data_IF_890153051039
#
_entry.id   IF_890153051039
#
_cell.length_a   1.000
_cell.length_b   1.000
_cell.length_c   1.000
_cell.angle_alpha   90.00
_cell.angle_beta   90.00
_cell.angle_gamma   90.00
#
_symmetry.space_group_name_H-M   'P 1'
#
loop_
_entity.id
_entity.type
_entity.pdbx_description
1 polymer ?
#
# COMPACT_ATOMS: atom_id res chain seq x y z
N UNK A 1 1.03 -14.39 -18.18
CA UNK A 1 2.92 -14.53 -18.67
C UNK A 1 3.57 -15.18 -17.61
N UNK A 2 3.32 -14.71 -16.44
CA UNK A 2 3.90 -14.94 -15.45
C UNK A 2 4.19 -16.87 -14.61
N UNK A 3 2.91 -17.30 -15.24
CA UNK A 3 2.26 -18.70 -14.78
C UNK A 3 2.39 -19.55 -15.69
N UNK A 4 3.13 -19.03 -16.89
CA UNK A 4 2.97 -20.26 -17.91
C UNK A 4 4.49 -20.80 -17.79
N UNK A 5 4.23 -22.23 -19.12
CA UNK A 5 5.52 -22.38 -19.27
C UNK A 5 6.64 -21.92 -19.53
N UNK A 6 6.76 -20.98 -20.01
CA UNK A 6 7.63 -20.15 -20.67
C UNK A 6 9.08 -19.32 -19.40
N UNK A 7 8.37 -19.26 -17.83
CA UNK A 7 8.02 -18.88 -17.04
C UNK A 7 9.37 -19.66 -16.37
N UNK A 8 9.16 -20.90 -16.53
CA UNK A 8 9.38 -22.08 -15.38
C UNK A 8 10.76 -22.88 -16.02
N UNK A 9 10.90 -22.88 -14.90
CA UNK A 9 12.44 -23.75 -14.82
C UNK A 9 12.90 -24.98 -15.97
N UNK A 10 11.75 -25.81 -15.93
CA UNK A 10 11.30 -26.87 -16.91
C UNK A 10 11.67 -26.52 -18.26
N UNK A 11 10.82 -25.95 -19.11
CA UNK A 11 10.67 -25.45 -20.57
C UNK A 11 12.41 -25.22 -20.88
N UNK A 12 12.90 -24.15 -20.00
CA UNK A 12 14.71 -23.64 -20.54
C UNK A 12 15.34 -24.65 -19.96
N UNK A 13 15.68 -25.59 -19.32
CA UNK A 13 16.68 -26.39 -19.28
C UNK A 13 16.17 -28.08 -20.01
N UNK A 14 15.20 -27.90 -20.71
CA UNK A 14 14.82 -28.92 -21.68
C UNK A 14 15.42 -28.00 -23.01
N UNK A 15 15.31 -26.79 -22.94
CA UNK A 15 15.56 -26.67 -24.15
C UNK A 15 17.25 -26.17 -23.86
N UNK A 16 17.90 -26.34 -23.42
CA UNK A 16 19.19 -26.63 -23.14
C UNK A 16 19.84 -27.19 -23.33
N UNK A 17 19.14 -28.47 -22.87
CA UNK A 17 19.61 -30.21 -23.26
C UNK A 17 19.62 -30.13 -24.63
N UNK A 18 18.87 -29.89 -25.46
CA UNK A 18 18.49 -29.80 -27.22
C UNK A 18 19.82 -29.23 -27.54
N UNK A 19 19.96 -27.98 -27.65
CA UNK A 19 20.86 -27.11 -27.65
C UNK A 19 22.15 -27.25 -27.69
N UNK A 20 23.35 -27.49 -28.79
CA UNK A 20 24.61 -27.22 -28.67
C UNK A 20 25.33 -26.54 -27.79
N UNK A 21 26.43 -27.01 -26.50
CA UNK A 21 26.98 -26.26 -25.54
C UNK A 21 27.77 -24.81 -25.83
N UNK A 22 28.38 -25.62 -27.37
CA UNK A 22 29.56 -24.55 -27.64
C UNK A 22 28.69 -23.64 -28.72
N UNK A 23 28.16 -22.63 -28.13
CA UNK A 23 27.93 -21.00 -28.80
C UNK A 23 28.29 -20.72 -30.04
N UNK A 24 29.66 -20.74 -30.20
CA UNK A 24 30.83 -20.75 -31.30
C UNK A 24 30.30 -20.89 -32.22
N UNK A 25 29.57 -22.49 -32.59
CA UNK A 25 28.79 -23.01 -33.96
C UNK A 25 28.06 -22.00 -34.65
N UNK A 26 27.01 -21.55 -33.82
CA UNK A 26 26.17 -20.62 -33.86
C UNK A 26 26.73 -19.67 -34.97
N UNK A 27 26.06 -18.69 -35.94
CA UNK A 27 26.50 -17.34 -36.58
C UNK A 27 25.85 -16.35 -35.15
N UNK A 28 26.99 -15.33 -35.33
CA UNK A 28 27.01 -14.03 -33.96
C UNK A 28 25.46 -13.44 -34.47
N UNK A 29 24.44 -13.51 -35.21
CA UNK A 29 23.03 -13.20 -35.81
C UNK A 29 21.95 -14.20 -35.46
N UNK A 30 22.27 -15.59 -34.93
CA UNK A 30 21.63 -16.66 -34.71
C UNK A 30 20.57 -16.65 -33.78
N UNK A 31 19.32 -16.62 -33.45
CA UNK A 31 18.56 -16.50 -32.19
C UNK A 31 18.96 -17.53 -31.28
N UNK A 32 19.14 -18.48 -31.33
CA UNK A 32 19.89 -19.45 -30.91
C UNK A 32 20.80 -19.28 -29.62
N UNK A 33 21.32 -18.44 -29.99
CA UNK A 33 22.73 -17.51 -29.20
C UNK A 33 21.67 -17.00 -27.62
N UNK A 34 20.43 -16.59 -28.23
CA UNK A 34 20.15 -15.40 -27.50
C UNK A 34 18.64 -15.79 -26.43
N UNK A 35 18.42 -17.19 -27.39
CA UNK A 35 16.80 -17.65 -26.77
C UNK A 35 17.18 -17.96 -25.16
N UNK A 36 18.18 -18.43 -24.73
CA UNK A 36 17.81 -18.97 -23.34
C UNK A 36 18.14 -17.52 -22.54
N UNK A 37 19.18 -16.44 -22.96
CA UNK A 37 19.30 -15.50 -21.97
C UNK A 37 17.74 -14.62 -21.80
N UNK A 38 16.88 -15.12 -22.90
CA UNK A 38 15.57 -14.02 -22.97
C UNK A 38 14.58 -14.76 -21.95
N UNK A 39 14.80 -16.12 -21.95
CA UNK A 39 13.78 -17.04 -20.89
C UNK A 39 14.40 -16.90 -19.36
N UNK A 40 15.46 -16.97 -19.63
CA UNK A 40 16.38 -16.81 -18.03
C UNK A 40 15.72 -15.09 -17.60
N UNK A 41 15.69 -14.23 -18.61
CA UNK A 41 15.44 -12.85 -18.26
C UNK A 41 14.03 -12.60 -18.08
N UNK A 42 12.69 -13.25 -18.65
CA UNK A 42 11.49 -13.79 -18.38
C UNK A 42 11.42 -14.14 -16.54
N UNK A 43 12.05 -15.16 -16.58
CA UNK A 43 11.83 -15.61 -15.64
C UNK A 43 12.34 -15.10 -14.48
N UNK A 44 13.17 -14.13 -14.44
CA UNK A 44 13.70 -12.65 -13.44
C UNK A 44 12.67 -12.47 -13.40
N UNK A 45 12.47 -11.24 -14.41
CA UNK A 45 11.68 -10.21 -14.17
C UNK A 45 10.16 -10.83 -14.15
N UNK A 46 9.49 -12.39 -14.09
CA UNK A 46 8.46 -12.47 -13.74
C UNK A 46 8.88 -12.78 -11.74
N UNK A 47 9.55 -13.33 -11.30
CA UNK A 47 9.93 -13.72 -10.06
C UNK A 47 10.11 -12.27 -9.37
N UNK A 48 10.94 -11.20 -9.76
CA UNK A 48 11.17 -9.90 -8.95
C UNK A 48 9.42 -9.29 -9.19
N UNK A 49 8.92 -9.14 -10.34
CA UNK A 49 7.27 -8.62 -10.51
C UNK A 49 6.65 -9.26 -9.48
N UNK A 50 6.30 -10.27 -9.31
CA UNK A 50 5.95 -11.46 -7.98
C UNK A 50 6.09 -10.90 -6.62
N UNK A 51 7.29 -10.38 -6.36
CA UNK A 51 8.49 -10.35 -5.29
C UNK A 51 7.39 -8.72 -4.99
N UNK A 52 7.36 -8.16 -5.99
CA UNK A 52 7.31 -6.46 -5.54
C UNK A 52 5.77 -6.18 -5.51
N UNK A 53 5.03 -7.47 -6.01
CA UNK A 53 3.76 -7.31 -5.66
C UNK A 53 3.03 -7.35 -4.07
N UNK A 54 3.79 -8.75 -4.08
CA UNK A 54 3.41 -9.64 -2.75
C UNK A 54 3.73 -8.38 -1.70
N UNK A 55 5.16 -8.18 -1.47
CA UNK A 55 6.01 -6.95 -0.84
C UNK A 55 5.09 -5.37 -0.63
N UNK A 56 4.44 -5.05 -1.86
CA UNK A 56 3.70 -4.05 -1.82
C UNK A 56 2.48 -4.14 -1.10
N UNK A 57 1.50 -5.53 -0.90
CA UNK A 57 0.25 -6.12 -0.61
C UNK A 57 0.90 -6.26 1.08
N UNK A 58 1.80 -6.65 1.11
CA UNK A 58 2.29 -6.89 2.98
C UNK A 58 2.49 -5.50 3.02
N UNK A 59 3.15 -4.59 2.88
CA UNK A 59 3.42 -3.16 3.32
C UNK A 59 2.19 -2.41 3.39
N UNK A 60 1.33 -2.62 2.46
CA UNK A 60 0.15 -2.13 2.28
C UNK A 60 -0.78 -2.28 3.87
N UNK A 61 -1.04 -3.98 3.75
CA UNK A 61 -1.62 -4.33 4.83
C UNK A 61 -0.96 -4.27 6.42
N UNK A 62 0.65 -4.05 6.20
CA UNK A 62 1.21 -3.74 7.72
C UNK A 62 0.92 -2.16 8.14
N UNK A 63 0.63 -1.39 7.08
CA UNK A 63 0.46 0.29 7.17
C UNK A 63 -0.73 0.50 8.20
N UNK A 64 -0.87 1.07 9.19
CA UNK A 64 -1.92 1.44 10.08
C UNK A 64 -2.72 2.49 9.60
N UNK A 65 -4.37 2.23 9.34
CA UNK A 65 -5.20 3.93 9.53
C UNK A 65 -5.59 4.45 10.83
N UNK A 66 -5.01 5.09 10.99
CA UNK A 66 -4.53 5.80 11.93
C UNK A 66 -6.27 6.90 12.05
N UNK A 67 -7.11 7.27 12.53
CA UNK A 67 -8.07 8.34 12.89
C UNK A 67 -8.40 8.27 14.19
N UNK A 68 -9.00 9.87 14.57
CA UNK A 68 -8.77 10.43 15.59
C UNK A 68 -10.85 10.66 15.99
N UNK A 69 -11.58 10.10 14.74
CA UNK A 69 -13.03 10.39 15.04
C UNK A 69 -13.47 8.75 13.81
N UNK A 70 -14.59 8.53 14.17
CA UNK A 70 -15.12 7.06 13.50
C UNK A 70 -15.49 8.51 12.13
N UNK A 71 -14.92 7.57 10.89
CA UNK A 71 -15.40 7.89 9.68
C UNK A 71 -16.66 7.22 9.20
N UNK A 72 -17.46 8.00 8.43
CA UNK A 72 -18.43 7.30 7.54
C UNK A 72 -18.00 6.25 6.37
N UNK A 73 -19.13 5.41 6.62
CA UNK A 73 -18.58 4.57 4.92
C UNK A 73 -18.48 4.67 3.97
N UNK A 74 -18.80 6.00 3.45
CA UNK A 74 -18.36 6.57 2.08
C UNK A 74 -16.89 6.98 2.30
N UNK A 75 -16.56 7.88 3.30
CA UNK A 75 -15.54 8.46 3.43
C UNK A 75 -14.14 7.72 3.66
N UNK A 76 -14.30 6.22 4.79
CA UNK A 76 -13.46 5.16 4.88
C UNK A 76 -13.06 4.81 3.45
N UNK A 77 -14.30 4.40 2.38
CA UNK A 77 -14.04 3.37 0.91
C UNK A 77 -13.19 4.65 0.14
N UNK A 78 -13.48 5.72 0.14
CA UNK A 78 -12.56 6.60 -0.67
C UNK A 78 -11.97 6.86 -0.40
N UNK A 79 -11.20 7.09 0.79
CA UNK A 79 -9.83 6.31 1.80
C UNK A 79 -8.86 5.55 1.21
N UNK A 80 -9.27 4.73 1.51
CA UNK A 80 -8.90 3.37 1.49
C UNK A 80 -8.93 2.80 -0.23
N UNK A 81 -9.53 3.79 -1.10
CA UNK A 81 -9.42 2.98 -2.67
C UNK A 81 -8.40 3.85 -2.93
N UNK A 82 -8.14 5.10 -2.76
CA UNK A 82 -7.23 6.06 -2.78
C UNK A 82 -5.59 5.88 -2.10
N UNK A 83 -5.73 5.12 -1.30
CA UNK A 83 -4.74 3.76 -0.71
C UNK A 83 -4.20 3.24 -1.55
N UNK A 84 -4.81 2.21 -1.80
CA UNK A 84 -4.65 0.78 -3.07
C UNK A 84 -4.62 1.54 -4.15
N UNK A 85 -4.75 2.41 -4.81
CA UNK A 85 -4.74 2.96 -6.00
C UNK A 85 -3.17 3.54 -5.81
N UNK A 86 -3.08 4.35 -4.93
CA UNK A 86 -1.31 4.58 -5.11
C UNK A 86 -0.41 3.69 -4.86
N UNK A 87 -0.91 2.51 -4.31
CA UNK A 87 0.16 1.16 -4.12
C UNK A 87 0.23 0.45 -5.02
N UNK A 88 -0.92 0.66 -5.78
CA UNK A 88 -0.84 0.28 -7.34
C UNK A 88 -0.09 0.57 -8.30
N UNK A 89 0.06 2.19 -8.14
CA UNK A 89 1.02 2.90 -8.79
C UNK A 89 2.39 2.63 -8.59
N UNK A 90 2.48 2.85 -6.89
CA UNK A 90 3.57 2.75 -6.62
C UNK A 90 5.06 1.63 -6.79
N UNK A 91 4.32 0.22 -6.87
CA UNK A 91 5.30 -1.04 -7.04
C UNK A 91 5.13 -1.11 -8.24
N UNK A 92 4.53 -1.03 -9.81
CA UNK A 92 5.53 -0.31 -10.67
C UNK A 92 6.67 0.55 -10.91
N UNK A 93 6.38 1.21 -10.52
CA UNK A 93 7.33 2.23 -10.30
C UNK A 93 8.29 2.44 -9.58
N UNK A 94 8.19 1.55 -8.47
CA UNK A 94 9.76 1.01 -7.53
C UNK A 94 10.36 -0.28 -8.32
N UNK A 95 10.11 -0.85 -8.55
CA UNK A 95 9.98 -2.39 -9.91
C UNK A 95 11.39 -1.39 -10.87
N UNK A 96 10.38 -0.50 -11.75
CA UNK A 96 11.34 0.11 -13.10
C UNK A 96 12.32 0.91 -12.55
N UNK A 97 12.48 1.90 -11.40
CA UNK A 97 13.92 2.44 -11.17
C UNK A 97 14.76 1.14 -10.63
N UNK A 98 14.65 -0.17 -10.41
CA UNK A 98 15.70 -1.06 -10.11
C UNK A 98 16.26 -1.57 -11.69
N UNK A 99 15.03 -1.84 -12.46
CA UNK A 99 15.25 -2.11 -13.32
C UNK A 99 16.38 -1.54 -14.59
N UNK A 100 15.98 0.13 -14.37
CA UNK A 100 16.37 0.82 -14.96
C UNK A 100 18.11 1.17 -14.61
N UNK A 101 17.98 0.88 -13.62
CA UNK A 101 19.40 1.03 -12.80
C UNK A 101 20.51 0.10 -13.55
N UNK A 102 19.59 -1.32 -13.36
CA UNK A 102 20.31 -2.63 -13.90
C UNK A 102 20.60 -2.90 -15.64
N UNK A 103 19.88 -1.64 -16.30
CA UNK A 103 19.98 -1.46 -17.52
C UNK A 103 21.25 -0.32 -17.86
N UNK A 104 21.20 0.21 -17.10
CA UNK A 104 22.26 1.20 -17.07
C UNK A 104 23.83 1.23 -16.95
N UNK A 105 24.29 -0.29 -16.00
CA UNK A 105 25.09 -0.53 -15.44
C UNK A 105 25.54 -1.04 -16.54
N UNK A 106 24.71 -2.35 -17.13
CA UNK A 106 24.84 -3.14 -18.45
C UNK A 106 25.54 -2.20 -19.41
N UNK A 107 24.57 -1.52 -19.49
CA UNK A 107 24.89 -0.48 -21.36
C UNK A 107 26.80 0.63 -20.74
N UNK A 108 26.75 0.86 -19.75
CA UNK A 108 27.31 2.30 -19.31
C UNK A 108 29.05 1.38 -19.56
N UNK A 109 29.49 0.63 -18.98
CA UNK A 109 30.32 -0.39 -18.72
C UNK A 109 31.57 -0.86 -20.06
N UNK A 110 30.91 -0.45 -21.47
CA UNK A 110 31.86 -1.04 -22.75
C UNK A 110 32.08 -2.44 -22.30
N UNK A 111 31.56 -3.43 -21.89
CA UNK A 111 32.15 -4.54 -21.49
C UNK A 111 31.65 -5.88 -22.55
N UNK A 112 32.55 -6.51 -23.70
CA UNK A 112 32.19 -7.20 -24.26
C UNK A 112 31.28 -7.97 -23.62
N UNK A 113 29.50 -7.98 -24.07
CA UNK A 113 28.69 -9.23 -23.36
C UNK A 113 29.52 -11.14 -24.03
N UNK A 114 29.25 -11.77 -22.96
CA UNK A 114 29.05 -12.82 -23.20
C UNK A 114 28.58 -13.37 -24.51
N UNK A 115 27.49 -13.03 -24.48
CA UNK A 115 26.95 -13.11 -26.79
C UNK A 115 27.78 -12.26 -27.81
N UNK A 116 28.74 -11.67 -27.29
CA UNK A 116 29.65 -10.67 -28.82
C UNK A 116 28.60 -9.51 -29.24
N UNK A 117 27.16 -9.17 -28.32
CA UNK A 117 26.39 -8.43 -29.33
C UNK A 117 26.08 -6.99 -28.75
N UNK A 118 26.72 -6.64 -28.29
CA UNK A 118 26.98 -4.76 -27.99
C UNK A 118 28.49 -4.67 -28.57
N UNK A 119 29.35 -5.34 -28.33
CA UNK A 119 30.66 -4.72 -28.40
C UNK A 119 31.26 -6.30 -29.36
N UNK A 120 32.32 -6.45 -29.84
CA UNK A 120 33.23 -7.54 -30.31
C UNK A 120 34.59 -7.18 -30.60
N UNK A 121 35.21 -7.88 -30.86
CA UNK A 121 36.82 -8.10 -30.50
C UNK A 121 37.17 -8.00 -32.07
N UNK A 122 37.83 -7.43 -32.49
CA UNK A 122 38.81 -7.00 -33.51
C UNK A 122 40.22 -7.28 -33.63
N UNK A 123 40.92 -8.11 -34.29
CA UNK A 123 42.06 -8.53 -34.01
C UNK A 123 42.46 -7.61 -35.27
N UNK A 124 43.38 -7.30 -35.03
CA UNK A 124 44.90 -6.17 -35.77
C UNK A 124 45.87 -7.13 -35.86
N UNK A 125 45.67 -8.34 -37.11
CA UNK A 125 46.91 -8.61 -37.15
C UNK A 125 47.84 -8.15 -37.97
N UNK A 126 48.97 -7.34 -36.90
CA UNK A 126 50.44 -6.88 -37.23
C UNK A 126 51.33 -7.78 -36.58
N UNK A 127 53.09 -7.68 -37.70
CA UNK A 127 54.33 -8.44 -36.95
C UNK A 127 54.58 -8.00 -35.40
N UNK A 128 53.87 -6.78 -34.59
CA UNK A 128 54.52 -6.43 -33.44
C UNK A 128 53.24 -5.87 -32.47
N UNK A 129 52.03 -6.65 -32.74
CA UNK A 129 50.84 -5.60 -31.99
C UNK A 129 49.75 -7.03 -31.66
N UNK A 130 49.84 -7.56 -30.09
CA UNK A 130 49.13 -8.13 -30.02
C UNK A 130 47.97 -7.67 -29.11
N UNK A 131 47.22 -6.71 -29.49
CA UNK A 131 46.03 -5.97 -28.52
C UNK A 131 44.83 -6.24 -29.19
N UNK A 132 44.15 -7.04 -28.82
CA UNK A 132 42.56 -6.54 -29.22
C UNK A 132 41.83 -5.92 -29.24
N UNK A 133 41.12 -4.68 -30.23
CA UNK A 133 40.54 -3.81 -29.95
C UNK A 133 39.21 -4.53 -30.06
N UNK A 134 38.87 -3.65 -29.25
CA UNK A 134 36.63 -3.38 -29.03
C UNK A 134 35.99 -2.48 -30.21
N UNK A 135 35.03 -3.52 -30.88
CA UNK A 135 34.28 -2.26 -31.48
C UNK A 135 32.50 -2.47 -31.11
N UNK A 136 31.85 -1.64 -31.24
CA UNK A 136 30.60 -1.53 -31.05
C UNK A 136 29.66 -2.11 -32.07
N UNK A 137 29.02 -3.58 -31.60
CA UNK A 137 28.03 -3.92 -33.45
C UNK A 137 27.06 -3.03 -33.46
N UNK A 138 26.93 -3.08 -34.64
CA UNK A 138 25.83 -2.00 -35.40
C UNK A 138 24.53 -2.67 -35.68
N UNK A 139 23.21 -2.52 -35.21
CA UNK A 139 22.19 -2.93 -35.69
C UNK A 139 21.47 -2.04 -37.19
N UNK A 140 20.14 -2.60 -37.01
CA UNK A 140 19.05 -1.74 -37.88
C UNK A 140 19.42 -0.40 -37.86
N UNK A 141 19.24 0.58 -38.84
CA UNK A 141 19.04 1.61 -39.18
C UNK A 141 20.70 2.29 -38.84
N UNK A 142 21.35 1.91 -38.72
CA UNK A 142 22.95 2.33 -38.55
C UNK A 142 22.91 2.27 -36.81
N UNK A 143 22.36 1.34 -36.12
CA UNK A 143 22.47 1.98 -34.46
C UNK A 143 23.39 1.56 -33.99
N UNK A 144 24.11 1.97 -33.50
CA UNK A 144 25.48 1.66 -32.65
C UNK A 144 25.51 1.31 -30.84
N UNK A 145 25.73 0.17 -30.29
CA UNK A 145 25.45 -0.14 -29.10
C UNK A 145 26.49 0.63 -28.17
N UNK A 146 27.56 1.10 -28.83
CA UNK A 146 28.65 2.17 -28.15
C UNK A 146 27.69 3.49 -27.56
N UNK A 147 26.77 3.69 -28.40
CA UNK A 147 25.87 4.80 -28.00
C UNK A 147 24.52 4.72 -28.06
N UNK A 148 23.73 4.13 -28.30
CA UNK A 148 22.60 3.61 -27.90
C UNK A 148 22.02 1.82 -26.98
N UNK A 149 21.92 1.96 -25.95
CA UNK A 149 21.47 0.55 -25.46
C UNK A 149 20.32 -0.36 -26.42
N UNK A 150 19.33 0.69 -26.69
CA UNK A 150 17.88 -0.10 -27.41
C UNK A 150 18.65 -0.91 -28.77
N UNK A 151 19.46 -0.55 -29.25
CA UNK A 151 19.49 -0.93 -30.73
C UNK A 151 18.76 -2.86 -31.12
N UNK A 152 18.50 -2.78 -31.62
CA UNK A 152 17.92 -3.77 -31.73
C UNK A 152 17.57 -4.88 -33.24
N UNK A 153 17.52 -5.38 -33.67
CA UNK A 153 16.97 -6.01 -35.11
C UNK A 153 16.04 -7.16 -35.10
N UNK A 154 15.52 -8.30 -35.84
CA UNK A 154 14.65 -8.90 -35.57
C UNK A 154 15.11 -10.33 -35.27
N UNK A 155 14.29 -10.96 -33.95
CA UNK A 155 15.03 -12.10 -34.29
C UNK A 155 15.32 -13.25 -35.44
N UNK A 156 15.93 -13.88 -35.55
CA UNK A 156 16.26 -14.98 -36.63
C UNK A 156 16.79 -15.89 -36.38
N UNK A 157 16.22 -17.33 -37.03
CA UNK A 157 17.21 -18.44 -37.24
C UNK A 157 17.86 -18.59 -38.24
N UNK A 158 18.99 -18.88 -37.78
CA UNK A 158 20.09 -19.21 -39.05
C UNK A 158 20.24 -20.53 -40.00
N UNK A 159 20.08 -20.86 -40.81
CA UNK A 159 20.64 -22.53 -40.82
C UNK A 159 21.46 -22.91 -40.92
N UNK A 160 21.75 -23.84 -40.68
CA UNK A 160 23.37 -24.54 -40.66
C UNK A 160 24.51 -24.60 -42.02
N UNK A 161 23.45 -23.94 -43.02
CA UNK A 161 24.58 -23.42 -44.64
C UNK A 161 24.61 -22.03 -44.40
N UNK A 162 23.86 -21.35 -43.33
CA UNK A 162 23.85 -19.84 -43.37
C UNK A 162 22.64 -19.85 -44.96
N UNK A 163 21.78 -20.25 -45.93
CA UNK A 163 21.49 -19.81 -46.78
C UNK A 163 19.87 -19.38 -46.32
N UNK A 164 19.42 -19.79 -45.30
CA UNK A 164 17.84 -19.86 -44.70
C UNK A 164 17.76 -18.96 -43.36
N UNK A 165 17.24 -17.49 -43.72
CA UNK A 165 16.76 -16.87 -42.48
C UNK A 165 15.23 -17.14 -42.34
N UNK A 166 15.13 -17.36 -41.01
CA UNK A 166 13.46 -17.59 -40.66
C UNK A 166 13.33 -16.70 -39.05
N UNK A 167 12.55 -15.68 -39.62
CA UNK A 167 12.41 -14.75 -38.45
C UNK A 167 11.39 -15.30 -37.75
N UNK A 168 11.20 -15.15 -35.80
CA UNK A 168 10.48 -15.56 -35.11
C UNK A 168 10.11 -14.31 -34.38
N UNK A 169 8.03 -14.52 -34.50
CA UNK A 169 7.86 -13.43 -34.68
C UNK A 169 7.82 -12.83 -33.69
N UNK A 170 7.84 -11.46 -33.56
CA UNK A 170 7.77 -10.42 -32.02
C UNK A 170 8.82 -10.41 -31.37
N UNK A 171 9.65 -11.34 -31.56
CA UNK A 171 10.82 -11.73 -30.85
C UNK A 171 12.29 -10.56 -31.56
N UNK A 172 13.10 -10.29 -30.57
CA UNK A 172 14.17 -9.11 -31.29
C UNK A 172 15.70 -9.88 -30.65
N UNK A 173 16.45 -9.13 -31.59
CA UNK A 173 18.20 -9.57 -31.35
C UNK A 173 18.31 -8.10 -30.69
N UNK A 174 19.67 -7.82 -29.97
CA UNK A 174 20.13 -6.69 -30.11
C UNK A 174 21.35 -6.07 -28.96
N UNK A 175 22.00 -5.50 -28.43
CA UNK A 175 22.97 -5.18 -27.53
C UNK A 175 23.08 -6.05 -26.44
N UNK A 176 21.71 -5.97 -25.62
CA UNK A 176 22.00 -7.07 -24.69
C UNK A 176 20.88 -7.95 -24.68
N UNK A 177 21.07 -8.86 -24.11
CA UNK A 177 19.20 -10.03 -24.04
C UNK A 177 18.55 -8.74 -23.56
N UNK A 178 18.77 -7.96 -22.31
CA UNK A 178 17.86 -7.32 -21.42
C UNK A 178 17.07 -6.43 -22.47
N UNK A 179 18.11 -5.40 -23.09
CA UNK A 179 16.88 -4.25 -24.06
C UNK A 179 16.39 -5.19 -25.15
N UNK A 180 17.13 -6.46 -26.21
CA UNK A 180 16.31 -6.99 -27.05
C UNK A 180 14.99 -7.23 -26.40
N UNK A 181 14.95 -7.95 -25.51
CA UNK A 181 13.94 -8.77 -24.84
C UNK A 181 12.65 -7.73 -24.70
N UNK A 182 12.76 -6.81 -23.83
CA UNK A 182 12.14 -5.28 -23.32
C UNK A 182 11.09 -4.58 -24.84
N UNK A 183 12.49 -4.74 -26.20
CA UNK A 183 11.88 -3.98 -26.94
C UNK A 183 11.05 -5.69 -28.18
N UNK A 184 11.17 -7.16 -27.66
CA UNK A 184 10.02 -7.50 -28.44
C UNK A 184 8.74 -7.67 -27.64
N UNK A 185 8.05 -8.54 -28.30
CA UNK A 185 6.49 -8.70 -27.87
C UNK A 185 6.73 -10.09 -27.12
N UNK A 186 5.65 -10.82 -27.01
CA UNK A 186 5.38 -12.07 -26.66
C UNK A 186 4.67 -13.14 -27.94
N UNK A 187 4.81 -12.30 -29.22
CA UNK A 187 3.79 -12.97 -29.64
C UNK A 187 3.51 -14.28 -30.38
N UNK A 188 4.77 -15.01 -30.39
CA UNK A 188 5.05 -16.42 -30.79
C UNK A 188 4.70 -17.25 -29.96
N UNK A 189 4.62 -16.57 -28.52
CA UNK A 189 4.35 -17.40 -27.39
C UNK A 189 2.81 -17.72 -27.52
N UNK A 190 1.93 -16.99 -27.57
CA UNK A 190 0.66 -16.90 -28.09
C UNK A 190 0.24 -18.11 -29.52
N UNK A 191 1.28 -18.25 -30.44
CA UNK A 191 0.79 -19.07 -31.99
C UNK A 191 1.97 -20.01 -31.73
N UNK A 192 1.26 -21.49 -31.58
CA UNK A 192 1.52 -23.05 -31.75
C UNK A 192 2.19 -23.31 -32.73
N UNK A 193 2.09 -22.57 -34.02
CA UNK A 193 3.48 -22.52 -35.21
C UNK A 193 4.51 -22.46 -34.53
N UNK A 194 4.32 -21.08 -34.28
CA UNK A 194 5.97 -20.61 -33.60
C UNK A 194 6.33 -21.06 -32.51
N UNK A 195 5.54 -21.85 -31.52
CA UNK A 195 6.39 -22.26 -30.76
C UNK A 195 7.03 -23.35 -31.23
N UNK A 196 6.05 -24.38 -31.91
CA UNK A 196 6.81 -25.86 -32.52
C UNK A 196 8.00 -25.22 -33.21
N UNK A 197 8.05 -24.23 -34.12
CA UNK A 197 9.01 -23.80 -34.72
C UNK A 197 10.70 -23.71 -33.87
N UNK A 198 10.58 -22.73 -32.75
CA UNK A 198 11.32 -22.97 -31.68
C UNK A 198 11.57 -24.31 -31.26
N UNK A 199 10.76 -25.32 -30.85
CA UNK A 199 11.27 -26.60 -30.44
C UNK A 199 12.01 -27.41 -31.44
N UNK A 200 11.67 -26.97 -32.69
CA UNK A 200 12.46 -27.79 -34.02
C UNK A 200 13.86 -27.65 -33.66
N UNK A 201 14.06 -25.70 -33.95
CA UNK A 201 15.35 -25.07 -34.18
C UNK A 201 16.02 -25.61 -33.02
N UNK A 202 15.68 -26.05 -31.87
CA UNK A 202 16.22 -26.29 -30.43
C UNK A 202 16.59 -27.35 -30.45
N UNK A 203 15.95 -28.45 -31.35
CA UNK A 203 15.93 -29.92 -30.69
C UNK A 203 15.59 -30.53 -29.51
N UNK A 204 14.34 -29.48 -29.18
CA UNK A 204 13.71 -29.68 -27.98
C UNK A 204 13.28 -31.14 -27.79
N UNK A 205 12.12 -31.81 -29.27
CA UNK A 205 11.83 -32.65 -28.73
C UNK A 205 13.26 -34.09 -28.79
N UNK A 206 14.03 -34.12 -29.16
CA UNK A 206 14.99 -34.75 -28.90
C UNK A 206 15.40 -35.30 -27.09
N UNK A 207 15.64 -33.79 -26.58
CA UNK A 207 15.48 -33.81 -25.34
C UNK A 207 14.43 -34.67 -24.18
N UNK A 208 13.21 -34.68 -24.43
CA UNK A 208 12.53 -34.87 -24.03
C UNK A 208 11.68 -36.51 -24.39
N UNK A 209 11.37 -37.39 -23.41
CA UNK A 209 10.82 -38.62 -23.61
C UNK A 209 9.55 -38.37 -23.47
N UNK A 210 8.77 -37.16 -23.12
CA UNK A 210 6.94 -37.33 -22.99
C UNK A 210 6.72 -36.45 -23.58
N UNK A 211 4.75 -36.63 -24.02
CA UNK A 211 4.52 -35.96 -24.86
C UNK A 211 3.61 -34.68 -24.35
N UNK A 212 4.48 -34.12 -23.95
CA UNK A 212 4.05 -32.67 -22.95
C UNK A 212 3.78 -31.74 -23.78
N UNK A 213 2.86 -31.52 -24.75
CA UNK A 213 2.62 -30.35 -25.80
C UNK A 213 2.76 -28.95 -25.05
N UNK A 214 3.80 -28.06 -25.28
CA UNK A 214 3.87 -26.50 -24.68
C UNK A 214 2.53 -26.04 -25.06
N UNK A 215 1.94 -25.71 -24.09
CA UNK A 215 0.85 -24.88 -24.39
C UNK A 215 0.81 -23.45 -24.31
N UNK A 216 0.28 -23.27 -25.50
CA UNK A 216 0.01 -21.29 -25.72
C UNK A 216 -0.07 -20.88 -24.79
N UNK A 217 0.46 -18.80 -24.90
CA UNK A 217 -0.31 -18.31 -23.59
C UNK A 217 -1.72 -17.72 -24.13
N UNK A 218 -2.84 -17.74 -23.51
CA UNK A 218 -4.15 -17.77 -23.63
C UNK A 218 -4.07 -15.84 -23.95
N UNK A 219 -5.07 -15.68 -24.59
CA UNK A 219 -5.74 -13.96 -24.92
C UNK A 219 -6.96 -13.78 -24.50
N UNK A 220 -7.94 -14.94 -24.10
CA UNK A 220 -8.94 -15.19 -24.01
C UNK A 220 -9.94 -13.72 -23.11
N UNK A 221 -8.74 -13.96 -21.90
CA UNK A 221 -9.11 -13.51 -20.65
C UNK A 221 -7.97 -12.28 -20.41
N UNK A 222 -7.04 -11.85 -21.63
CA UNK A 222 -6.05 -10.65 -21.14
C UNK A 222 -6.06 -9.44 -21.26
N UNK A 223 -5.97 -8.54 -20.42
CA UNK A 223 -6.27 -7.13 -21.40
C UNK A 223 -5.25 -6.54 -22.13
N UNK A 224 -3.80 -7.16 -21.98
CA UNK A 224 -2.91 -7.17 -23.14
C UNK A 224 -3.31 -7.34 -23.97
N UNK A 225 -3.07 -6.06 -25.54
CA UNK A 225 -2.98 -7.11 -26.76
C UNK A 225 -2.05 -7.93 -27.43
N UNK A 226 -1.92 -9.07 -28.25
CA UNK A 226 -0.96 -9.84 -28.07
C UNK A 226 0.79 -9.18 -28.66
N UNK A 227 0.60 -8.60 -29.42
CA UNK A 227 1.44 -7.22 -29.98
C UNK A 227 1.99 -6.40 -28.65
N UNK A 228 1.72 -6.07 -27.64
CA UNK A 228 2.29 -5.46 -26.65
C UNK A 228 3.93 -5.86 -26.04
N UNK A 229 4.31 -4.61 -25.91
CA UNK A 229 6.27 -4.66 -25.74
C UNK A 229 5.73 -5.56 -24.37
N UNK A 230 7.09 -6.21 -24.58
CA UNK A 230 7.28 -6.70 -22.92
C UNK A 230 7.79 -5.74 -21.57
N UNK A 231 8.28 -4.58 -22.33
CA UNK A 231 8.51 -3.33 -21.77
C UNK A 231 6.95 -2.94 -21.13
N UNK A 232 5.93 -2.89 -22.35
CA UNK A 232 4.76 -2.87 -21.69
C UNK A 232 4.45 -3.54 -20.73
N UNK A 233 4.74 -4.77 -20.82
CA UNK A 233 3.82 -5.86 -19.74
C UNK A 233 4.71 -5.67 -18.31
N UNK A 234 5.99 -5.46 -18.68
CA UNK A 234 6.50 -4.99 -17.39
C UNK A 234 6.43 -3.91 -16.64
N UNK A 235 6.08 -2.72 -17.18
CA UNK A 235 5.82 -1.50 -16.76
C UNK A 235 4.25 -1.27 -15.45
N UNK A 236 3.69 -2.47 -16.01
CA UNK A 236 2.32 -2.56 -14.48
C UNK A 236 2.65 -4.34 -14.37
N UNK A 237 4.16 -4.64 -14.25
CA UNK A 237 4.46 -6.24 -13.10
C UNK A 237 3.99 -7.01 -14.07
N UNK A 238 3.41 -7.57 -15.45
CA UNK A 238 2.47 -8.38 -15.54
C UNK A 238 0.98 -8.61 -15.12
N UNK A 239 0.92 -8.27 -14.67
CA UNK A 239 -0.71 -7.88 -13.77
C UNK A 239 -1.81 -7.76 -14.55
N UNK A 240 -2.19 -8.76 -14.38
CA UNK A 240 -3.72 -8.92 -15.76
C UNK A 240 -4.90 -7.90 -14.81
N UNK A 241 -5.30 -8.23 -13.40
CA UNK A 241 -5.97 -7.56 -12.42
C UNK A 241 -5.55 -7.47 -11.32
N UNK A 242 -6.41 -6.88 -10.40
CA UNK A 242 -6.13 -6.38 -9.13
C UNK A 242 -7.69 -6.47 -8.36
N UNK A 243 -7.19 -7.97 -7.81
CA UNK A 243 -8.77 -7.84 -6.96
C UNK A 243 -8.79 -7.12 -5.29
N UNK A 244 -9.85 -6.54 -4.90
CA UNK A 244 -9.89 -5.90 -3.51
C UNK A 244 -10.81 -6.15 -3.06
N UNK A 245 -11.11 -6.65 -1.65
CA UNK A 245 -12.07 -6.24 -0.84
C UNK A 245 -11.96 -5.75 0.58
N UNK A 246 -12.95 -4.82 0.56
CA UNK A 246 -13.31 -3.98 1.57
C UNK A 246 -13.99 -3.94 2.61
N UNK A 247 -13.44 -4.58 4.24
CA UNK A 247 -14.64 -4.26 5.05
C UNK A 247 -14.71 -3.22 5.81
N UNK A 248 -15.46 -2.45 5.73
CA UNK A 248 -16.27 -1.63 6.75
C UNK A 248 -16.45 -1.84 7.95
N UNK A 249 -17.32 -2.75 7.67
CA UNK A 249 -17.70 -3.39 9.33
C UNK A 249 -17.06 -4.21 10.22
N UNK A 250 -15.75 -4.82 9.75
CA UNK A 250 -14.54 -4.79 10.56
C UNK A 250 -13.98 -3.84 11.10
N UNK A 251 -13.71 -2.50 10.15
CA UNK A 251 -13.25 -0.96 10.75
C UNK A 251 -14.40 -0.63 11.66
N UNK A 252 -15.58 -0.57 11.44
CA UNK A 252 -16.35 -0.14 12.49
C UNK A 252 -16.55 -0.80 13.81
N UNK A 253 -16.49 -2.24 14.02
CA UNK A 253 -16.38 -2.93 15.31
C UNK A 253 -15.05 -2.11 15.71
N UNK A 254 -14.18 -2.25 15.19
CA UNK A 254 -12.64 -1.80 16.01
C UNK A 254 -13.00 -0.28 16.25
N UNK A 255 -13.70 0.78 15.68
CA UNK A 255 -13.56 1.86 15.82
C UNK A 255 -14.78 2.62 16.70
N UNK A 256 -15.82 1.95 16.66
CA UNK A 256 -17.21 2.28 17.21
C UNK A 256 -16.92 2.98 18.91
N UNK A 257 -17.12 4.47 19.05
CA UNK A 257 -16.79 4.87 20.13
C UNK A 257 -17.91 3.85 21.58
N UNK A 258 -17.05 3.48 22.77
CA UNK A 258 -17.58 3.10 23.90
C UNK A 258 -19.07 4.07 24.58
N UNK A 259 -18.90 5.15 24.17
CA UNK A 259 -19.97 5.86 24.82
C UNK A 259 -20.08 7.25 23.74
N UNK A 260 -21.31 7.27 23.65
CA UNK A 260 -22.02 8.38 22.93
C UNK A 260 -22.20 9.70 23.29
N UNK A 261 -21.91 10.82 23.52
CA UNK A 261 -22.46 11.76 23.98
C UNK A 261 -23.34 12.52 23.67
N UNK A 262 -24.14 13.34 23.40
CA UNK A 262 -25.59 14.47 22.67
C UNK A 262 -24.82 15.65 23.52
N UNK A 263 -24.58 16.76 23.17
CA UNK A 263 -24.58 18.22 23.74
C UNK A 263 -25.42 18.81 23.13
N UNK A 264 -26.94 18.73 24.25
CA UNK A 264 -28.05 19.63 23.99
C UNK A 264 -27.71 21.00 23.85
N UNK A 265 -27.28 22.13 22.73
CA UNK A 265 -27.11 23.26 22.92
C UNK A 265 -28.38 24.07 22.83
N UNK A 266 -29.15 23.88 23.92
CA UNK A 266 -30.38 24.50 24.51
C UNK A 266 -29.69 26.74 23.78
N UNK A 267 -30.58 26.91 22.76
CA UNK A 267 -30.13 28.11 22.44
C UNK A 267 -31.22 29.26 23.29
N UNK A 268 -30.11 29.30 24.31
CA UNK A 268 -30.58 30.36 25.05
C UNK A 268 -31.32 31.84 24.45
N UNK A 269 -32.78 31.87 24.79
CA UNK A 269 -33.52 33.23 24.48
C UNK A 269 -32.78 34.10 25.21
N UNK A 270 -32.36 34.86 25.07
CA UNK A 270 -31.72 36.01 25.77
C UNK A 270 -32.94 37.19 26.24
N UNK A 271 -34.19 36.86 25.55
CA UNK A 271 -35.55 38.02 26.03
C UNK A 271 -35.95 36.89 26.91
N UNK A 272 -35.98 35.59 27.41
CA UNK A 272 -36.10 34.83 28.63
C UNK A 272 -35.57 35.01 29.49
N UNK A 273 -34.13 35.19 29.25
CA UNK A 273 -33.73 35.12 30.71
C UNK A 273 -33.66 36.43 31.45
N UNK A 274 -33.31 37.44 30.46
CA UNK A 274 -33.61 39.22 31.01
C UNK A 274 -35.25 38.80 31.43
N UNK A 275 -36.78 38.71 31.10
CA UNK A 275 -37.60 38.64 31.85
C UNK A 275 -37.59 37.60 32.94
N UNK A 276 -37.06 36.44 32.62
CA UNK A 276 -37.02 36.20 34.31
C UNK A 276 -36.65 36.28 35.24
N UNK A 277 -35.39 36.97 35.14
CA UNK A 277 -34.80 37.54 35.98
C UNK A 277 -35.65 39.55 36.75
N UNK A 278 -36.22 40.03 35.64
CA UNK A 278 -37.16 41.33 36.11
C UNK A 278 -38.35 40.42 36.98
N UNK A 279 -38.83 39.04 36.44
CA UNK A 279 -39.89 38.88 37.44
C UNK A 279 -39.65 38.40 38.84
N UNK A 280 -38.28 37.75 38.79
CA UNK A 280 -37.81 37.11 40.23
C UNK A 280 -37.37 38.80 41.24
N UNK A 281 -36.95 39.97 40.74
CA UNK A 281 -36.86 40.78 41.25
C UNK A 281 -38.07 41.48 42.13
N UNK A 282 -38.90 41.94 40.95
CA UNK A 282 -40.32 42.70 40.69
C UNK A 282 -40.93 41.54 42.19
N UNK A 283 -40.97 40.07 41.89
CA UNK A 283 -41.82 39.09 42.94
C UNK A 283 -41.27 39.54 44.24
N UNK A 284 -40.07 39.35 44.39
CA UNK A 284 -39.25 39.49 45.31
C UNK A 284 -39.43 40.92 46.61
N UNK A 285 -39.03 42.04 45.96
CA UNK A 285 -39.77 42.83 46.17
C UNK A 285 -41.35 43.27 46.48
N UNK A 286 -42.04 43.19 46.10
CA UNK A 286 -43.41 42.87 46.84
C UNK A 286 -43.62 41.77 47.90
N UNK A 287 -43.49 40.79 47.53
CA UNK A 287 -43.30 39.84 48.98
C UNK A 287 -42.37 40.26 50.25
N UNK A 288 -41.26 40.46 49.99
CA UNK A 288 -41.41 41.23 51.40
C UNK A 288 -41.45 42.44 51.85
N UNK A 289 -42.17 43.24 51.20
CA UNK A 289 -42.73 44.57 51.46
C UNK A 289 -44.37 44.20 52.71
N UNK A 290 -44.20 42.94 52.40
CA UNK A 290 -45.89 42.77 52.69
C UNK A 290 -45.31 41.42 53.62
N UNK A 291 -44.48 40.59 53.95
CA UNK A 291 -43.93 39.60 54.68
C UNK A 291 -42.87 40.84 56.19
N UNK A 292 -42.09 41.61 55.82
CA UNK A 292 -41.51 42.17 56.73
C UNK A 292 -42.40 43.17 57.88
N UNK A 293 -43.45 43.68 57.55
CA UNK A 293 -44.26 44.37 58.64
C UNK A 293 -44.96 43.53 59.41
N UNK A 294 -45.38 42.07 58.86
CA UNK A 294 -45.91 41.08 59.59
C UNK A 294 -45.20 40.46 60.37
N UNK A 295 -43.64 40.00 60.06
CA UNK A 295 -42.91 39.52 61.14
C UNK A 295 -42.40 40.43 62.28
N UNK A 296 -42.55 41.65 61.84
CA UNK A 296 -41.97 42.60 62.89
C UNK A 296 -42.83 42.69 63.83
N UNK A 297 -44.82 42.70 63.22
CA UNK A 297 -45.65 42.70 64.11
C UNK A 297 -45.63 41.54 64.97
N UNK A 298 -45.38 40.01 64.46
CA UNK A 298 -45.29 39.15 65.48
C UNK A 298 -44.33 39.08 66.45
N UNK A 299 -42.69 39.44 66.13
CA UNK A 299 -41.89 39.83 66.95
C UNK A 299 -41.89 40.80 68.10
N UNK A 300 -42.63 42.04 67.62
CA UNK A 300 -43.02 43.01 68.90
C UNK A 300 -43.77 42.36 69.43
N UNK A 301 -45.20 41.70 69.18
CA UNK A 301 -46.29 40.99 70.11
C UNK A 301 -45.45 39.69 71.03
N UNK A 302 -44.37 38.94 70.60
CA UNK A 302 -44.01 38.03 71.85
C UNK A 302 -43.23 38.87 72.54
N UNK A 303 -42.41 39.99 72.13
CA UNK A 303 -41.69 40.53 73.18
C UNK A 303 -41.98 41.65 74.16
N UNK A 304 -43.50 41.67 73.95
CA UNK A 304 -44.26 42.17 74.68
C UNK A 304 -45.20 40.86 75.75
N UNK A 305 -45.48 40.66 75.28
CA UNK A 305 -45.94 38.70 75.91
C UNK A 305 -44.75 38.21 77.07
N UNK A 306 -43.16 38.35 76.33
CA UNK A 306 -41.88 38.29 77.43
C UNK A 306 -41.94 39.08 78.69
N UNK A 307 -42.41 40.41 77.64
CA UNK A 307 -41.74 41.16 79.14
C UNK A 307 -43.03 41.38 80.19
N UNK A 308 -44.49 41.02 80.11
CA UNK A 308 -45.25 40.84 80.92
C UNK A 308 -45.43 39.87 82.18
N UNK A 309 -44.95 38.96 81.45
CA UNK A 309 -44.43 37.44 82.47
C UNK A 309 -42.98 37.68 82.99
N UNK A 310 -42.64 38.73 83.58
CA UNK A 310 -41.35 38.84 84.46
C UNK A 310 -41.49 39.99 85.75
N UNK A 311 -42.64 39.81 85.67
CA UNK A 311 -43.06 41.16 87.10
C UNK A 311 -44.46 40.04 87.94
N UNK A 312 -43.87 38.56 88.78
CA UNK A 312 -44.24 38.23 89.64
C UNK A 312 -43.32 37.76 90.88
N UNK A 313 -43.32 37.67 91.80
CA UNK A 313 -41.87 37.83 93.31
C UNK A 313 -42.47 36.03 93.13
N UNK A 314 -41.07 35.48 93.60
CA UNK A 314 -40.97 33.96 94.04
C UNK A 314 -41.25 33.46 94.81
N UNK A 315 -41.29 32.45 95.75
CA UNK A 315 -40.05 32.17 96.86
C UNK A 315 -39.16 30.83 96.48
N UNK A 316 -38.60 30.74 97.31
CA UNK A 316 -37.26 29.29 97.19
C UNK A 316 -37.53 28.86 97.66
N UNK A 317 -36.56 27.31 97.70
CA UNK A 317 -36.20 26.40 98.14
C UNK A 317 -35.41 24.97 97.26
N UNK A 318 -34.50 24.94 96.94
CA UNK A 318 -33.32 24.23 97.46
C UNK A 318 -32.91 22.59 96.90
N UNK A 319 -32.09 22.70 95.97
CA UNK A 319 -30.32 21.72 96.45
C UNK A 319 -31.20 20.03 96.59
N UNK A 320 -30.75 19.24 95.81
CA UNK A 320 -28.96 18.80 95.90
C UNK A 320 -28.74 18.11 94.02
N UNK A 321 -27.62 17.93 93.63
CA UNK A 321 -27.06 17.44 92.80
C UNK A 321 -27.43 15.88 92.80
N UNK A 322 -26.81 15.27 91.08
CA UNK A 322 -26.70 14.12 91.13
C UNK A 322 -25.74 14.35 89.57
N UNK A 323 -24.80 13.76 89.36
CA UNK A 323 -24.07 13.25 88.20
C UNK A 323 -23.88 12.18 86.91
N UNK A 324 -23.25 13.32 85.77
CA UNK A 324 -22.66 12.01 85.44
C UNK A 324 -22.59 10.76 83.75
N UNK A 325 -22.01 11.26 82.82
CA UNK A 325 -21.53 11.15 81.39
C UNK A 325 -22.58 10.68 80.11
N UNK A 326 -21.82 11.07 79.35
CA UNK A 326 -21.53 10.58 77.47
C UNK A 326 -23.30 10.88 76.59
N UNK A 327 -22.66 11.35 75.33
CA UNK A 327 -21.68 10.73 74.35
C UNK A 327 -22.13 11.66 73.09
N UNK A 328 -20.31 11.55 71.83
CA UNK A 328 -20.78 11.78 71.04
C UNK A 328 -21.36 13.58 70.19
N UNK A 329 -19.83 13.74 70.47
CA UNK A 329 -19.33 13.84 68.52
C UNK A 329 -20.00 14.93 67.59
N UNK A 330 -19.21 16.01 67.42
CA UNK A 330 -19.47 16.82 66.10
C UNK A 330 -19.14 16.29 64.73
N UNK A 331 -19.87 16.58 63.58
CA UNK A 331 -19.85 16.39 62.20
C UNK A 331 -19.77 17.52 61.69
N UNK A 332 -18.66 18.13 61.38
CA UNK A 332 -18.10 19.39 60.77
C UNK A 332 -17.68 19.28 59.34
N UNK A 333 -18.28 19.64 58.62
CA UNK A 333 -18.56 20.03 57.13
C UNK A 333 -17.46 21.05 56.02
N UNK A 334 -16.15 20.94 55.97
CA UNK A 334 -15.73 21.32 55.16
C UNK A 334 -15.77 20.84 53.82
N UNK A 335 -16.19 22.13 53.18
CA UNK A 335 -16.15 21.81 51.85
C UNK A 335 -14.28 22.62 50.62
N UNK A 336 -13.56 21.32 50.44
CA UNK A 336 -12.86 21.41 49.18
C UNK A 336 -13.35 21.43 48.30
N UNK A 337 -12.71 22.50 47.19
CA UNK A 337 -12.90 22.88 45.43
C UNK A 337 -11.84 21.90 45.18
N UNK A 338 -12.05 20.81 44.51
CA UNK A 338 -11.10 20.22 43.80
C UNK A 338 -11.25 20.10 41.89
N UNK A 339 -10.43 20.70 41.69
CA UNK A 339 -10.61 21.19 40.26
C UNK A 339 -9.84 19.88 39.65
N UNK A 340 -10.32 19.31 38.92
CA UNK A 340 -10.08 18.24 37.93
C UNK A 340 -10.01 18.76 36.58
N UNK A 341 -8.75 18.69 36.23
CA UNK A 341 -8.86 18.65 34.69
C UNK A 341 -8.92 17.60 34.23
N UNK A 342 -9.71 17.18 33.37
CA UNK A 342 -9.87 16.02 32.63
C UNK A 342 -9.06 16.05 31.62
N UNK A 343 -8.13 15.52 31.48
CA UNK A 343 -7.09 15.11 30.03
C UNK A 343 -7.84 14.21 29.40
N UNK A 344 -8.41 14.25 28.17
CA UNK A 344 -9.03 13.70 26.97
C UNK A 344 -8.38 12.54 26.85
N UNK A 345 -8.63 11.25 26.83
CA UNK A 345 -8.23 10.22 26.50
C UNK A 345 -8.29 10.59 24.94
N UNK A 346 -7.82 10.96 23.92
CA UNK A 346 -7.34 10.41 22.69
C UNK A 346 -7.45 9.09 22.37
N UNK A 347 -7.98 8.30 22.23
CA UNK A 347 -8.53 7.02 21.89
C UNK A 347 -8.27 6.93 20.14
N UNK A 348 -6.71 6.88 19.51
CA UNK A 348 -6.12 6.65 18.42
C UNK A 348 -7.12 5.42 17.82
N UNK A 349 -8.08 5.70 17.43
CA UNK A 349 -8.31 4.09 16.25
C UNK A 349 -7.21 3.76 15.14
N UNK A 350 -6.56 2.55 15.80
CA UNK A 350 -5.38 1.87 14.78
C UNK A 350 -6.20 0.49 14.44
N UNK A 351 -6.19 0.20 12.76
CA UNK A 351 -6.39 -1.02 12.31
C UNK A 351 -5.27 -1.65 11.54
N UNK A 352 -4.93 -2.58 11.95
CA UNK A 352 -3.99 -3.63 11.04
C UNK A 352 -4.21 -5.26 10.93
N UNK A 353 -5.76 -4.99 9.81
CA UNK A 353 -6.65 -6.19 9.42
C UNK A 353 -6.61 -5.66 7.74
N UNK A 354 -6.24 -5.45 6.94
CA UNK A 354 -6.66 -6.19 5.82
C UNK A 354 -6.85 -7.30 4.99
N UNK A 355 -7.27 -8.39 4.50
CA UNK A 355 -6.96 -9.63 3.68
C UNK A 355 -6.92 -9.19 2.69
N UNK A 356 -6.52 -9.73 2.27
CA UNK A 356 -5.90 -9.81 0.45
C UNK A 356 -6.18 -11.01 -0.03
N UNK A 357 -7.25 -11.92 -0.79
CA UNK A 357 -6.80 -13.05 -1.06
C UNK A 357 -6.46 -13.29 -3.08
N UNK A 358 -5.52 -13.64 -3.17
CA UNK A 358 -5.18 -13.49 -4.69
C UNK A 358 -6.05 -14.61 -5.24
#
# INVERSE_FOLDING_TARGET
>A
VCSSTFASNEWRENLLAGLVPDLSIYNTTDYRRFLLAHLHFLNGLCQISIQTVNSSINEFLSSTLSNTQLMSATLFRLQINSLIEQSQLDAPTAFNRILFLLRTINHGNTIVSTYGTNFEYTALLGPYLNFALVQAVIYDNNCSCGLNATCTTQANFISNNASEIIPVKGLKMGCTPSESFLASTLECFHDSSCINLIEEQTNYNNSINTTNTTIPLSSNNSHFLINTTVRDLVNVLFVEDWSTQINYSSYFEQCSPSMCSYTYTQQFNLIYTITFLISIYGGLTIALKWICPWAVRLVANMNQYRKKKSNTVQPINTIDTISCHENVQSMTINSELVSTKLDGFHHYCVTTNLSFGL
#
